data_IF_889031981097
#
_entry.id   IF_889031981097
#
_cell.length_a   1.000
_cell.length_b   1.000
_cell.length_c   1.000
_cell.angle_alpha   90.00
_cell.angle_beta   90.00
_cell.angle_gamma   90.00
#
_symmetry.space_group_name_H-M   'P 1'
#
loop_
_entity.id
_entity.type
_entity.pdbx_description
1 polymer ?
#
# COMPACT_ATOMS: atom_id res chain seq x y z
N UNK A 1 -10.41 15.49 -7.13
CA UNK A 1 -9.35 14.76 -6.35
C UNK A 1 -9.72 14.16 -5.31
N UNK A 2 -9.88 12.66 -5.56
CA UNK A 2 -9.92 11.58 -4.71
C UNK A 2 -9.29 10.30 -4.79
N UNK A 3 -8.64 9.98 -5.86
CA UNK A 3 -7.96 8.96 -6.52
C UNK A 3 -7.20 7.77 -5.62
N UNK A 4 -8.06 7.10 -5.20
CA UNK A 4 -7.22 5.02 -4.71
C UNK A 4 -5.82 5.71 -3.89
N UNK A 5 -5.07 6.74 -3.92
CA UNK A 5 -4.07 6.70 -3.11
C UNK A 5 -4.49 7.22 -1.55
N UNK A 6 -5.75 7.48 -1.51
CA UNK A 6 -6.53 7.30 -0.20
C UNK A 6 -6.67 6.21 0.31
N UNK A 7 -7.22 5.23 -0.80
CA UNK A 7 -8.00 3.98 -0.08
C UNK A 7 -6.69 2.86 0.12
N UNK A 8 -5.40 3.09 -0.08
CA UNK A 8 -4.37 2.67 -0.39
C UNK A 8 -3.72 3.13 1.33
N UNK A 9 -3.76 4.08 1.25
CA UNK A 9 -3.28 4.75 2.29
C UNK A 9 -4.38 4.53 4.23
N UNK A 10 -5.16 4.51 3.99
CA UNK A 10 -6.64 4.37 4.35
C UNK A 10 -6.72 2.41 5.16
N UNK A 11 -6.06 1.55 3.83
CA UNK A 11 -6.39 -0.06 4.06
C UNK A 11 -5.20 -0.18 4.89
N UNK A 12 -3.86 0.58 4.49
CA UNK A 12 -2.47 0.66 5.30
C UNK A 12 -2.68 0.86 7.11
N UNK A 13 -3.76 2.19 7.32
CA UNK A 13 -3.91 2.72 8.37
C UNK A 13 -4.82 1.82 9.27
N UNK A 14 -5.71 0.82 8.46
CA UNK A 14 -6.40 -0.14 9.14
C UNK A 14 -5.20 -1.45 9.58
N UNK A 15 -4.81 -1.93 8.88
CA UNK A 15 -3.41 -3.06 8.93
C UNK A 15 -2.90 -2.54 10.01
N UNK A 16 -2.04 -1.28 10.28
CA UNK A 16 -0.64 -0.86 10.81
C UNK A 16 -1.51 -0.48 12.46
N UNK A 17 -2.60 -0.28 12.19
CA UNK A 17 -3.27 0.77 13.17
C UNK A 17 -2.98 2.01 14.07
N UNK A 18 -1.86 2.82 12.94
CA UNK A 18 -1.12 3.78 13.24
C UNK A 18 -0.75 3.97 11.75
N UNK A 19 -1.69 5.62 11.74
CA UNK A 19 -1.37 6.73 10.38
C UNK A 19 0.38 7.01 10.17
N UNK A 20 1.09 7.39 11.17
CA UNK A 20 2.32 7.70 10.63
C UNK A 20 3.16 6.10 10.62
N UNK A 21 2.94 5.08 10.78
CA UNK A 21 3.51 3.98 10.11
C UNK A 21 2.81 3.75 8.81
N UNK A 22 1.36 3.69 8.20
CA UNK A 22 0.88 3.71 6.88
C UNK A 22 1.47 4.61 6.06
N UNK A 23 1.66 5.86 6.49
CA UNK A 23 2.62 7.17 5.65
C UNK A 23 4.12 6.75 5.28
N UNK A 24 4.63 6.09 6.35
CA UNK A 24 6.29 5.73 6.18
C UNK A 24 5.78 4.62 5.13
N UNK A 25 5.20 3.16 5.74
CA UNK A 25 5.21 2.40 4.54
C UNK A 25 5.32 3.26 3.36
N UNK A 26 3.70 3.75 2.62
CA UNK A 26 3.52 4.27 2.19
C UNK A 26 4.21 5.31 0.66
N UNK A 27 5.99 5.53 1.34
CA UNK A 27 6.92 6.57 1.15
C UNK A 27 8.16 5.06 0.85
N UNK A 28 7.95 3.91 1.46
CA UNK A 28 8.97 2.77 1.38
C UNK A 28 9.15 2.29 0.16
N UNK A 29 10.66 2.13 -0.16
CA UNK A 29 10.16 1.48 -1.67
C UNK A 29 10.07 -0.48 -1.19
N UNK A 30 9.05 -1.09 -1.77
CA UNK A 30 8.68 -2.56 -1.90
C UNK A 30 8.79 -3.32 -2.77
N UNK A 31 10.39 -3.96 -2.35
CA UNK A 31 11.26 -5.02 -3.26
C UNK A 31 10.34 -5.78 -3.84
N UNK A 32 9.10 -6.42 -3.60
CA UNK A 32 8.68 -7.25 -4.29
C UNK A 32 7.56 -6.54 -5.28
N UNK A 33 7.71 -4.98 -5.47
CA UNK A 33 6.95 -4.63 -6.75
C UNK A 33 8.10 -3.71 -7.35
N UNK A 34 8.64 -4.41 -7.69
CA UNK A 34 9.90 -3.51 -8.51
C UNK A 34 10.58 -2.35 -8.16
N UNK A 35 11.10 -2.63 -6.46
CA UNK A 35 11.61 -1.89 -5.78
C UNK A 35 10.51 -0.50 -6.03
N UNK A 36 9.74 -0.68 -6.41
CA UNK A 36 8.61 0.62 -6.09
C UNK A 36 8.30 1.09 -5.22
N UNK A 37 8.12 2.42 -4.72
CA UNK A 37 6.49 2.74 -3.45
C UNK A 37 5.13 2.72 -4.09
N UNK A 38 4.34 1.97 -2.97
CA UNK A 38 2.89 2.48 -3.46
C UNK A 38 2.76 4.25 -3.96
N UNK A 39 3.32 4.76 -3.40
CA UNK A 39 2.99 6.21 -4.22
C UNK A 39 3.60 5.84 -5.84
N UNK A 40 4.85 5.31 -6.28
CA UNK A 40 4.97 5.17 -7.79
C UNK A 40 3.99 4.59 -8.54
N UNK A 41 3.42 3.55 -7.50
CA UNK A 41 2.68 2.73 -8.07
C UNK A 41 1.24 3.08 -8.26
N UNK A 42 0.82 3.81 -7.71
CA UNK A 42 -0.36 4.21 -7.83
C UNK A 42 -0.34 5.90 -9.66
N UNK A 43 1.05 6.57 -9.52
CA UNK A 43 0.85 7.26 -10.28
C UNK A 43 0.94 6.66 -11.43
N UNK A 44 1.82 5.27 -11.76
CA UNK A 44 2.05 4.84 -12.98
C UNK A 44 1.18 3.78 -13.13
N UNK A 45 -0.50 4.06 -12.91
CA UNK A 45 -1.42 3.12 -12.81
C UNK A 45 -1.30 1.93 -12.78
N UNK A 46 -0.59 0.94 -12.19
CA UNK A 46 -0.02 -0.33 -11.63
C UNK A 46 -0.57 -0.14 -10.04
N UNK A 47 -2.15 0.25 -9.82
CA UNK A 47 -3.00 0.24 -8.61
C UNK A 47 -3.25 -1.33 -8.30
N UNK A 48 -3.46 -1.99 -9.54
CA UNK A 48 -4.77 -3.48 -9.31
C UNK A 48 -3.70 -4.65 -8.66
N UNK A 49 -1.93 -4.30 -8.78
CA UNK A 49 -0.72 -4.73 -8.35
C UNK A 49 -0.64 -4.76 -6.38
N UNK A 50 -0.84 -3.23 -6.14
CA UNK A 50 -0.94 -2.81 -5.14
C UNK A 50 -1.95 -2.91 -3.94
N UNK A 51 -3.20 -2.82 -4.50
CA UNK A 51 -4.50 -3.40 -3.62
C UNK A 51 -4.48 -4.56 -3.65
N UNK A 52 -3.76 -5.72 -4.41
CA UNK A 52 -3.39 -7.57 -4.13
C UNK A 52 -2.76 -7.29 -3.04
N UNK A 53 -1.57 -6.81 -3.05
CA UNK A 53 -0.44 -6.84 -2.32
C UNK A 53 -1.15 -6.73 -0.75
N UNK A 54 -2.06 -5.19 -0.34
CA UNK A 54 -2.49 -4.91 0.64
C UNK A 54 -3.68 -6.11 1.18
N UNK A 55 -4.21 -6.74 0.20
CA UNK A 55 -5.59 -7.89 0.21
C UNK A 55 -4.86 -9.00 1.36
N UNK A 56 -3.72 -8.87 0.63
CA UNK A 56 -2.54 -10.61 1.28
C UNK A 56 -2.04 -9.92 2.56
N UNK A 57 -1.85 -8.93 2.72
CA UNK A 57 -1.24 -8.29 4.03
C UNK A 57 -2.28 -8.32 4.99
N UNK A 58 -3.65 -8.10 4.95
CA UNK A 58 -5.00 -7.80 5.18
C UNK A 58 -5.78 -8.99 5.70
N UNK A 59 -5.30 -10.20 4.55
CA UNK A 59 -5.63 -11.54 4.70
C UNK A 59 -4.63 -12.62 6.07
N UNK A 60 -3.50 -11.45 6.52
CA UNK A 60 -2.65 -11.97 6.99
C UNK A 60 -1.44 -12.93 6.88
N UNK A 61 -0.17 -12.74 7.44
CA UNK A 61 0.66 -13.91 7.39
C UNK A 61 0.01 -14.97 7.93
N UNK A 62 -0.68 -15.79 7.62
CA UNK A 62 -1.25 -17.12 7.72
C UNK A 62 -0.07 -17.95 7.25
N UNK A 63 0.54 -18.19 8.13
CA UNK A 63 1.68 -18.95 7.98
C UNK A 63 3.14 -18.13 8.98
#
# INVERSE_FOLDING_TARGET
MGGIGYEVLRTAEQISGDRKKALAWYRQPLPILDHQTPEQLVNASRKTALLRYLRSLEAGPAG
#
